data_IF_708739115050
#
_entry.id   IF_708739115050
#
_cell.length_a   1.000
_cell.length_b   1.000
_cell.length_c   1.000
_cell.angle_alpha   90.00
_cell.angle_beta   90.00
_cell.angle_gamma   90.00
#
_symmetry.space_group_name_H-M   'P 1'
#
loop_
_entity.id
_entity.type
_entity.pdbx_description
1 polymer ?
#
# COMPACT_ATOMS: atom_id res chain seq x y z
N UNK A 1 -20.70 2.66 4.04
CA UNK A 1 -20.08 3.76 3.78
C UNK A 1 -20.01 4.07 2.59
N UNK A 2 -20.99 5.07 2.00
CA UNK A 2 -21.41 5.43 0.74
C UNK A 2 -20.40 4.56 0.12
N UNK A 3 -20.55 4.04 -1.38
CA UNK A 3 -19.48 4.11 -2.61
C UNK A 3 -18.96 5.16 -3.46
N UNK A 4 -17.75 6.18 -3.01
CA UNK A 4 -17.55 7.24 -3.49
C UNK A 4 -16.96 6.27 -4.81
N UNK A 5 -17.89 7.00 -6.27
CA UNK A 5 -17.61 6.38 -7.53
C UNK A 5 -16.56 7.49 -7.54
N UNK A 6 -15.34 6.64 -8.10
CA UNK A 6 -14.28 7.47 -8.48
C UNK A 6 -14.90 8.03 -10.06
N UNK A 7 -14.23 9.09 -10.27
CA UNK A 7 -14.00 9.66 -12.19
C UNK A 7 -13.82 8.69 -12.49
N UNK A 8 -14.01 8.24 -13.80
CA UNK A 8 -13.33 7.45 -14.89
C UNK A 8 -12.38 7.46 -15.65
N UNK A 9 -11.42 9.02 -15.47
CA UNK A 9 -10.27 9.52 -15.69
C UNK A 9 -9.70 8.57 -14.72
N UNK A 10 -9.99 9.18 -13.56
CA UNK A 10 -9.11 8.36 -12.24
C UNK A 10 -8.65 7.03 -12.02
N UNK A 11 -9.80 6.07 -12.40
CA UNK A 11 -10.02 4.56 -12.31
C UNK A 11 -8.91 4.50 -13.98
N UNK A 12 -8.98 5.01 -15.09
CA UNK A 12 -7.75 4.81 -16.01
C UNK A 12 -6.91 4.47 -15.52
N UNK A 13 -5.84 5.48 -14.63
CA UNK A 13 -4.65 5.72 -14.30
C UNK A 13 -4.22 4.47 -13.27
N UNK A 14 -2.70 4.57 -13.28
CA UNK A 14 -1.83 3.13 -12.83
C UNK A 14 -2.61 3.90 -11.27
N UNK A 15 -2.41 2.99 -10.32
CA UNK A 15 -3.10 2.84 -9.18
C UNK A 15 -1.35 2.19 -8.05
N UNK A 16 -0.91 2.36 -7.43
CA UNK A 16 0.29 2.25 -6.75
C UNK A 16 -0.54 2.29 -5.26
N UNK A 17 -0.25 0.85 -4.75
CA UNK A 17 -0.58 0.82 -3.31
C UNK A 17 0.21 0.30 -2.65
N UNK A 18 0.99 1.56 -1.99
CA UNK A 18 2.32 1.28 -1.21
C UNK A 18 2.35 0.82 0.35
N UNK A 19 2.87 -0.83 0.51
CA UNK A 19 2.42 -0.95 2.01
C UNK A 19 3.88 -0.95 2.93
N UNK A 20 4.00 -0.62 3.88
CA UNK A 20 5.14 -1.25 4.57
C UNK A 20 4.34 -1.71 5.99
N UNK A 21 5.54 -2.72 5.84
CA UNK A 21 5.37 -3.53 7.57
C UNK A 21 6.44 -3.20 8.62
N UNK A 22 6.10 -3.21 9.98
CA UNK A 22 7.31 -3.30 10.40
C UNK A 22 7.70 -4.81 10.60
N UNK A 23 8.65 -5.26 11.37
CA UNK A 23 9.30 -6.24 11.84
C UNK A 23 8.85 -7.24 11.84
N UNK A 24 9.08 -9.00 11.28
CA UNK A 24 8.07 -9.54 11.25
C UNK A 24 7.75 -9.96 13.74
N UNK A 25 8.61 -9.41 14.42
CA UNK A 25 8.79 -9.30 15.35
C UNK A 25 7.21 -8.26 15.97
N UNK A 26 7.50 -7.31 15.21
CA UNK A 26 6.38 -6.46 15.63
C UNK A 26 5.14 -6.49 14.87
N UNK A 27 4.78 -7.82 13.82
CA UNK A 27 4.06 -8.05 12.94
C UNK A 27 2.88 -9.09 13.93
N UNK A 28 3.67 -9.73 14.43
CA UNK A 28 3.48 -10.78 15.34
C UNK A 28 2.75 -10.59 16.80
N UNK A 29 3.21 -9.15 17.26
CA UNK A 29 2.25 -8.42 17.75
C UNK A 29 1.21 -7.90 17.62
N UNK A 30 1.31 -7.26 16.01
CA UNK A 30 0.06 -6.45 15.63
C UNK A 30 -0.49 -6.81 14.47
N UNK A 31 -1.25 -7.91 14.33
CA UNK A 31 -1.65 -8.81 13.35
C UNK A 31 -2.76 -7.91 12.65
N UNK A 32 -3.80 -7.33 13.64
CA UNK A 32 -4.99 -6.45 13.09
C UNK A 32 -4.29 -5.17 12.41
N UNK A 33 -3.41 -5.09 12.85
CA UNK A 33 -2.24 -3.63 11.45
C UNK A 33 -2.37 -4.29 10.06
N UNK A 34 -1.72 -5.37 10.19
CA UNK A 34 -1.29 -6.27 9.10
C UNK A 34 -2.62 -6.75 8.12
N UNK A 35 -3.60 -7.33 9.32
CA UNK A 35 -4.84 -7.61 8.61
C UNK A 35 -5.55 -5.93 7.60
N UNK A 36 -5.38 -5.20 7.91
CA UNK A 36 -6.05 -3.89 7.74
C UNK A 36 -4.88 -3.06 6.30
N UNK A 37 -3.95 -3.76 6.42
CA UNK A 37 -3.01 -3.17 5.29
C UNK A 37 -3.31 -4.11 4.58
N UNK A 38 -3.20 -5.60 4.26
CA UNK A 38 -3.96 -6.41 3.13
C UNK A 38 -5.18 -6.05 2.89
N UNK A 39 -5.82 -5.61 3.28
CA UNK A 39 -7.64 -4.74 3.01
C UNK A 39 -7.37 -3.78 2.55
N UNK A 40 -6.46 -2.62 2.63
CA UNK A 40 -5.92 -1.42 1.25
C UNK A 40 -6.24 -2.17 0.37
N UNK A 41 -5.13 -3.33 -0.20
CA UNK A 41 -5.31 -3.87 -1.71
C UNK A 41 -6.44 -4.17 -2.43
N UNK A 42 -7.37 -4.80 -1.28
CA UNK A 42 -8.27 -4.92 -1.65
C UNK A 42 -9.79 -4.08 -1.88
N UNK A 43 -9.37 -2.97 -0.88
CA UNK A 43 -10.43 -1.90 -1.33
C UNK A 43 -9.93 -1.28 -2.29
N UNK A 44 -8.71 -0.76 -2.67
CA UNK A 44 -8.23 -0.25 -3.81
C UNK A 44 -9.23 -1.11 -5.41
N UNK A 45 -9.11 -2.19 -5.22
CA UNK A 45 -9.73 -3.92 -6.27
C UNK A 45 -11.71 -3.10 -6.18
N UNK A 46 -12.02 -2.93 -5.01
CA UNK A 46 -13.47 -2.57 -4.93
C UNK A 46 -14.24 -1.06 -5.19
N UNK A 47 -13.11 0.02 -5.41
CA UNK A 47 -13.24 1.05 -6.20
C UNK A 47 -12.93 0.87 -7.53
N UNK A 48 -12.41 0.06 -8.19
CA UNK A 48 -12.55 0.08 -10.02
C UNK A 48 -11.01 0.46 -10.55
N UNK A 49 -10.55 0.32 -9.53
CA UNK A 49 -9.08 0.86 -10.35
C UNK A 49 -8.54 -0.90 -11.34
N UNK A 50 -8.65 -0.35 -12.23
CA UNK A 50 -8.02 -1.42 -13.41
C UNK A 50 -6.34 -1.66 -13.26
N UNK A 51 -5.48 -0.89 -13.01
CA UNK A 51 -4.13 -1.09 -12.94
C UNK A 51 -3.54 -0.64 -11.28
N UNK A 52 -3.49 -1.77 -10.42
CA UNK A 52 -3.09 -1.67 -9.11
C UNK A 52 -2.01 -2.60 -8.95
N UNK A 53 -0.70 -2.08 -8.78
CA UNK A 53 0.42 -1.99 -8.32
C UNK A 53 0.45 -2.25 -6.67
N UNK A 54 0.55 -3.27 -6.27
CA UNK A 54 1.03 -3.15 -4.34
C UNK A 54 2.57 -3.22 -4.02
N UNK A 55 3.14 -2.11 -4.07
CA UNK A 55 4.79 -1.73 -3.63
C UNK A 55 5.04 -2.20 -1.95
N UNK A 56 5.61 -3.68 -1.96
CA UNK A 56 5.82 -4.09 -0.48
C UNK A 56 7.43 -4.38 -0.64
N UNK A 57 8.20 -3.63 -1.33
CA UNK A 57 9.58 -3.76 -1.29
C UNK A 57 10.54 -3.24 0.38
N UNK A 58 9.16 -2.64 0.83
CA UNK A 58 9.93 -2.06 2.28
C UNK A 58 9.16 -2.98 3.55
N UNK A 59 8.61 -4.24 3.22
CA UNK A 59 8.52 -5.04 4.11
C UNK A 59 9.37 -5.72 5.40
N UNK A 60 9.14 -5.75 6.56
CA UNK A 60 10.38 -5.79 7.49
C UNK A 60 10.91 -4.90 8.10
N UNK A 61 10.44 -3.07 8.09
CA UNK A 61 11.63 -2.17 7.78
C UNK A 61 10.19 -1.27 8.82
N UNK A 62 10.91 -1.23 9.67
CA UNK A 62 10.57 -0.60 10.85
C UNK A 62 10.36 1.26 10.85
N UNK A 63 9.40 2.27 10.96
CA UNK A 63 9.67 3.16 10.88
C UNK A 63 10.86 4.23 11.56
N UNK A 64 11.65 3.34 12.46
CA UNK A 64 12.34 4.36 12.96
C UNK A 64 14.13 4.30 12.49
N UNK A 65 14.40 5.41 11.74
CA UNK A 65 15.73 5.99 11.51
C UNK A 65 15.68 5.80 9.94
N UNK A 66 17.12 6.60 9.54
CA UNK A 66 17.09 6.84 8.26
C UNK A 66 17.59 5.64 7.28
N UNK A 67 17.00 4.77 7.16
CA UNK A 67 17.39 3.09 6.51
C UNK A 67 16.91 3.73 5.19
N UNK A 68 17.64 3.03 4.07
CA UNK A 68 16.90 3.58 2.60
C UNK A 68 15.66 2.49 2.46
N UNK A 69 15.17 3.50 1.47
CA UNK A 69 13.68 2.85 1.33
C UNK A 69 13.56 2.94 -0.43
N UNK A 70 13.93 1.68 -0.73
CA UNK A 70 13.94 1.57 -2.72
C UNK A 70 12.77 1.36 -3.04
N UNK A 71 11.75 0.56 -2.29
CA UNK A 71 10.20 0.95 -2.36
C UNK A 71 9.49 2.08 -2.29
N UNK A 72 9.95 3.04 -1.24
CA UNK A 72 9.62 4.56 -1.43
C UNK A 72 10.16 5.19 -2.32
N UNK A 73 11.28 5.07 -2.67
CA UNK A 73 12.60 5.38 -3.89
C UNK A 73 11.47 5.11 -5.57
N UNK A 74 11.18 4.07 -5.61
CA UNK A 74 10.52 3.50 -6.46
C UNK A 74 9.26 3.79 -6.80
N UNK A 75 8.69 4.31 -5.58
CA UNK A 75 6.92 5.25 -5.75
C UNK A 75 7.26 6.15 -6.25
N UNK A 76 8.05 7.30 -5.83
CA UNK A 76 8.71 8.41 -6.04
C UNK A 76 8.75 8.48 -7.31
N UNK A 77 9.29 7.58 -8.03
CA UNK A 77 10.06 7.87 -9.19
C UNK A 77 8.78 7.32 -10.61
N UNK A 78 7.68 7.24 -9.90
CA UNK A 78 6.64 6.27 -10.80
C UNK A 78 5.34 7.79 -10.74
N UNK A 79 5.57 8.78 -10.17
CA UNK A 79 4.56 9.98 -10.32
C UNK A 79 5.04 10.67 -11.03
#
# INVERSE_FOLDING_TARGET
>A
MTRVEMPETVLRRRTIVYVRQSTVAQVLDNMESRRRQDALADLARTYGFRDVVINGDDLDRSASGITARPGFEALVAQV
#
